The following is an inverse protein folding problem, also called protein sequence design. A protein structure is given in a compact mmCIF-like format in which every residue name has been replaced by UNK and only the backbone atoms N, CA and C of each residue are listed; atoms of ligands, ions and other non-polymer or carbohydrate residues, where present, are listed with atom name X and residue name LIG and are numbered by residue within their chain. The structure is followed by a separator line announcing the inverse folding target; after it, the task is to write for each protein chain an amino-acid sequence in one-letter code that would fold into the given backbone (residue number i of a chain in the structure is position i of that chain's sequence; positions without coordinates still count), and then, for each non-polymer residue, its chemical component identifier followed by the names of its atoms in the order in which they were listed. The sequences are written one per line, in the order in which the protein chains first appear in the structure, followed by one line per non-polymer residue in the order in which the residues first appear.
data_IF_359434615271
#
_entry.id   IF_359434615271
#
_cell.length_a   1.000
_cell.length_b   1.000
_cell.length_c   1.000
_cell.angle_alpha   90.00
_cell.angle_beta   90.00
_cell.angle_gamma   90.00
#
_symmetry.space_group_name_H-M   'P 1'
#
loop_
_entity.id
_entity.type
_entity.pdbx_description
1 polymer ?
#
# COMPACT_ATOMS: atom_id res chain seq x y z
N UNK A 1 -12.64 -6.64 14.55
CA UNK A 1 -11.10 -6.84 13.98
C UNK A 1 -11.67 -8.12 12.52
N UNK A 2 -12.31 -9.95 13.15
CA UNK A 2 -12.44 -10.49 12.66
C UNK A 2 -12.91 -10.29 11.32
N UNK A 3 -14.41 -9.51 11.61
CA UNK A 3 -15.51 -9.53 10.95
C UNK A 3 -15.11 -8.43 9.85
N UNK A 4 -14.13 -6.86 10.12
CA UNK A 4 -13.63 -6.23 9.26
C UNK A 4 -12.55 -6.85 7.96
N UNK A 5 -11.63 -7.54 8.46
CA UNK A 5 -11.10 -8.15 7.60
C UNK A 5 -11.53 -9.12 6.83
N UNK A 6 -12.94 -10.20 7.10
CA UNK A 6 -13.46 -10.97 6.01
C UNK A 6 -14.15 -10.10 5.45
N UNK A 7 -14.67 -8.81 5.62
CA UNK A 7 -15.55 -7.54 4.78
C UNK A 7 -14.48 -6.81 3.70
N UNK A 8 -13.32 -7.31 3.91
CA UNK A 8 -12.68 -6.45 2.71
C UNK A 8 -12.40 -6.61 1.21
N UNK A 9 -12.69 -5.41 0.51
CA UNK A 9 -12.64 -5.77 -0.49
C UNK A 9 -12.26 -4.21 -1.21
N UNK A 10 -11.62 -4.53 -2.35
CA UNK A 10 -10.76 -2.97 -3.05
C UNK A 10 -12.65 -2.32 -3.91
N UNK A 11 -12.36 -0.70 -3.15
CA UNK A 11 -13.25 0.19 -3.51
C UNK A 11 -12.22 0.96 -5.08
N UNK A 12 -12.91 1.15 -6.04
CA UNK A 12 -12.77 1.70 -7.07
C UNK A 12 -13.72 3.04 -7.34
N UNK A 13 -14.64 3.24 -6.74
CA UNK A 13 -15.41 4.23 -6.97
C UNK A 13 -15.54 4.94 -5.80
N UNK A 14 -15.32 6.33 -5.74
CA UNK A 14 -15.31 7.27 -4.55
C UNK A 14 -15.84 8.21 -4.72
N UNK A 15 -16.95 8.58 -3.89
CA UNK A 15 -17.60 10.53 -3.22
C UNK A 15 -16.50 11.29 -3.41
N UNK A 16 -17.29 12.55 -3.95
CA UNK A 16 -15.80 13.54 -3.89
C UNK A 16 -16.15 14.15 -2.19
N UNK A 17 -16.40 13.44 -1.70
CA UNK A 17 -16.82 13.87 -0.11
C UNK A 17 -15.13 13.56 0.64
N UNK A 18 -14.76 14.96 1.43
CA UNK A 18 -13.34 14.65 1.67
C UNK A 18 -13.09 14.38 2.78
N UNK A 19 -11.90 13.06 3.28
CA UNK A 19 -12.21 12.60 4.12
C UNK A 19 -11.69 13.76 6.13
N UNK A 20 -12.30 13.31 6.70
CA UNK A 20 -12.01 14.40 8.02
C UNK A 20 -11.02 14.10 8.33
N UNK A 21 -9.99 15.43 9.10
CA UNK A 21 -8.98 15.47 9.74
C UNK A 21 -8.58 14.67 10.59
N UNK A 22 -9.14 14.49 11.06
CA UNK A 22 -9.08 13.16 12.34
C UNK A 22 -9.05 12.18 12.28
N UNK A 23 -10.26 11.83 11.03
CA UNK A 23 -10.10 10.16 10.15
C UNK A 23 -8.51 9.87 9.87
N UNK A 24 -8.05 10.84 9.06
CA UNK A 24 -6.88 10.61 8.22
C UNK A 24 -5.78 10.71 9.42
N UNK A 25 -5.88 11.58 10.38
CA UNK A 25 -4.43 11.04 11.95
C UNK A 25 -4.50 9.79 12.08
N UNK A 26 -5.75 9.49 12.35
CA UNK A 26 -6.29 7.84 12.91
C UNK A 26 -5.63 7.00 12.23
N UNK A 27 -5.71 7.11 10.87
CA UNK A 27 -5.28 5.96 10.21
C UNK A 27 -3.72 6.31 9.87
N UNK A 28 -2.93 7.81 9.96
CA UNK A 28 -1.93 7.45 9.79
C UNK A 28 -1.01 7.06 11.26
N UNK A 29 -1.74 7.51 12.44
CA UNK A 29 -1.47 6.74 13.86
C UNK A 29 -1.08 5.40 13.23
N UNK A 30 -2.64 4.84 12.89
CA UNK A 30 -2.29 3.25 12.86
C UNK A 30 -1.26 2.55 12.24
N UNK A 31 -1.20 3.34 10.79
CA UNK A 31 0.24 2.88 10.34
C UNK A 31 1.35 3.15 10.58
N UNK A 32 1.49 4.21 12.07
CA UNK A 32 2.95 4.44 12.72
C UNK A 32 3.32 3.26 13.25
N UNK A 33 1.74 2.57 13.82
CA UNK A 33 2.01 1.48 15.00
C UNK A 33 2.45 0.40 14.68
N UNK A 34 2.80 -0.37 13.01
CA UNK A 34 3.21 -1.59 12.37
C UNK A 34 4.55 -1.60 12.71
N UNK A 35 4.48 -3.00 12.89
CA UNK A 35 6.09 -3.66 13.06
C UNK A 35 6.84 -3.23 12.17
N UNK A 36 8.08 -2.65 12.59
CA UNK A 36 9.60 -2.53 11.51
C UNK A 36 10.67 -3.33 12.15
N UNK A 37 11.29 -2.97 10.94
CA UNK A 37 13.02 -3.76 10.95
C UNK A 37 13.98 -3.36 12.41
N UNK A 38 14.30 -3.48 13.01
CA UNK A 38 14.93 -3.03 14.38
C UNK A 38 14.67 -1.56 14.88
N UNK A 39 13.46 -1.63 14.68
CA UNK A 39 12.48 -0.26 15.12
C UNK A 39 13.01 1.23 14.15
N UNK A 40 13.18 0.85 13.15
CA UNK A 40 14.38 1.79 12.42
C UNK A 40 13.31 2.30 11.58
N UNK A 41 12.32 2.17 11.05
CA UNK A 41 10.86 2.59 10.69
C UNK A 41 11.27 3.05 9.27
N UNK A 42 11.65 2.50 8.46
CA UNK A 42 12.51 2.71 6.81
C UNK A 42 11.25 2.71 6.07
N UNK A 43 10.30 3.65 6.13
CA UNK A 43 9.38 3.46 5.67
C UNK A 43 8.62 5.52 5.39
N UNK A 44 8.03 5.94 4.30
CA UNK A 44 7.21 7.22 4.34
C UNK A 44 5.93 7.09 3.71
N UNK A 45 5.21 8.16 3.90
CA UNK A 45 4.16 8.40 3.77
C UNK A 45 3.49 9.22 2.98
N UNK A 46 3.77 9.32 1.81
CA UNK A 46 3.12 11.13 0.91
C UNK A 46 1.39 11.16 0.67
N UNK A 47 0.71 11.85 1.48
CA UNK A 47 -0.49 12.08 1.43
C UNK A 47 -0.83 13.21 0.55
N UNK A 48 -1.60 12.61 -0.50
CA UNK A 48 -1.79 13.87 -1.65
C UNK A 48 -3.28 14.00 -1.78
N UNK A 49 -3.96 15.10 -1.19
CA UNK A 49 -5.11 15.57 -1.29
C UNK A 49 -5.46 16.32 -2.55
N UNK A 50 -4.42 17.44 -3.07
CA UNK A 50 -3.86 18.36 -4.16
C UNK A 50 -4.55 18.06 -5.33
N UNK A 51 -5.45 18.21 -5.75
CA UNK A 51 -6.59 17.69 -6.98
C UNK A 51 -5.33 17.88 -8.51
N UNK A 52 -4.40 18.84 -8.47
CA UNK A 52 -3.34 19.03 -9.07
C UNK A 52 -2.32 18.18 -9.37
N UNK A 53 -1.60 17.76 -7.87
CA UNK A 53 -0.94 16.79 -7.80
C UNK A 53 -1.67 14.93 -8.31
N UNK A 54 -2.66 14.97 -7.33
CA UNK A 54 -3.47 13.32 -8.01
C UNK A 54 -3.51 13.59 -9.88
N UNK A 55 -3.79 14.86 -10.23
CA UNK A 55 -4.01 14.72 -12.04
C UNK A 55 -2.35 14.63 -12.48
N UNK A 56 -1.23 15.05 -11.92
CA UNK A 56 -0.08 14.73 -12.20
C UNK A 56 0.34 13.24 -12.02
N UNK A 57 -0.13 12.91 -10.88
CA UNK A 57 0.04 11.00 -10.71
C UNK A 57 -0.33 10.49 -11.31
N UNK A 58 -1.94 10.51 -11.92
CA UNK A 58 -2.71 9.84 -12.61
C UNK A 58 -2.03 9.39 -13.97
N UNK A 59 -1.39 9.73 -14.95
CA UNK A 59 -0.74 8.66 -15.70
C UNK A 59 0.27 7.98 -15.45
N UNK A 60 0.88 7.80 -14.56
CA UNK A 60 1.89 6.86 -13.27
C UNK A 60 0.77 5.65 -13.07
N UNK A 61 -0.20 5.77 -13.07
CA UNK A 61 -1.15 4.58 -12.97
C UNK A 61 -2.01 4.32 -13.82
N UNK A 62 -1.70 4.90 -15.02
CA UNK A 62 -2.12 4.46 -16.30
C UNK A 62 -3.64 4.91 -16.15
N UNK A 63 -3.52 6.16 -16.24
CA UNK A 63 -4.99 7.20 -16.14
C UNK A 63 -6.13 6.29 -15.47
N UNK A 64 -6.20 5.44 -14.67
CA UNK A 64 -7.24 4.81 -13.30
C UNK A 64 -7.90 6.20 -12.67
N UNK A 65 -9.45 5.85 -12.91
CA UNK A 65 -9.88 7.07 -12.89
C UNK A 65 -10.10 7.10 -11.27
N UNK A 66 -10.06 6.00 -10.59
CA UNK A 66 -9.90 6.34 -9.35
C UNK A 66 -8.96 7.02 -8.35
N UNK A 67 -8.10 7.70 -9.27
CA UNK A 67 -6.81 8.22 -8.52
C UNK A 67 -6.89 9.75 -8.63
N UNK A 68 -8.11 10.20 -9.36
CA UNK A 68 -8.62 11.51 -9.51
C UNK A 68 -9.63 11.32 -9.17
N UNK A 69 -10.37 10.94 -8.80
CA UNK A 69 -11.90 10.46 -8.33
C UNK A 69 -11.60 10.48 -6.59
N UNK A 70 -11.03 9.55 -6.35
CA UNK A 70 -10.83 9.25 -4.81
C UNK A 70 -9.94 10.81 -3.78
N UNK A 71 -10.51 11.23 -2.73
CA UNK A 71 -10.46 12.56 -2.29
C UNK A 71 -8.95 12.83 -1.65
N UNK A 72 -8.14 11.44 -1.34
CA UNK A 72 -6.88 10.84 -0.92
C UNK A 72 -6.22 9.95 -1.70
N UNK A 73 -5.35 10.38 -2.14
CA UNK A 73 -3.64 9.36 -2.31
C UNK A 73 -2.77 9.41 -1.39
N UNK A 74 -2.63 8.01 -1.44
CA UNK A 74 -0.91 7.83 -0.67
C UNK A 74 -0.17 6.97 -0.97
N UNK A 75 0.83 7.38 -1.06
CA UNK A 75 1.98 6.93 -1.77
C UNK A 75 3.02 6.41 -0.55
N UNK A 76 3.04 5.02 -0.77
CA UNK A 76 3.90 4.50 0.28
C UNK A 76 4.84 4.09 -0.47
N UNK A 77 6.34 4.81 0.74
CA UNK A 77 7.68 4.74 0.24
C UNK A 77 8.54 3.95 1.33
N UNK A 78 9.74 2.70 0.46
CA UNK A 78 10.51 2.13 0.98
C UNK A 78 11.55 3.55 1.36
N UNK A 79 11.95 4.10 2.64
CA UNK A 79 13.04 5.05 3.26
C UNK A 79 14.22 4.74 4.06
N UNK A 80 15.24 4.15 3.15
CA UNK A 80 16.60 4.36 4.05
C UNK A 80 17.24 5.87 4.20
N UNK A 81 16.58 7.24 3.76
CA UNK A 81 17.17 8.19 3.28
C UNK A 81 17.56 8.76 4.80
N UNK A 82 16.24 9.04 5.53
CA UNK A 82 16.17 9.28 6.92
C UNK A 82 17.06 8.60 7.78
N UNK A 83 17.03 7.16 7.97
CA UNK A 83 18.02 6.68 8.89
C UNK A 83 19.21 7.16 8.83
N UNK A 84 19.64 7.31 7.17
CA UNK A 84 21.22 7.38 6.65
C UNK A 84 21.34 9.00 7.50
N UNK A 85 20.67 9.61 6.87
CA UNK A 85 20.72 11.11 7.38
C UNK A 85 20.93 11.30 8.80
N UNK A 86 20.48 10.15 9.73
CA UNK A 86 20.41 9.73 10.90
C UNK A 86 21.66 9.93 11.69
N UNK A 87 22.07 8.74 11.03
CA UNK A 87 23.50 7.90 10.63
C UNK A 87 24.49 9.06 10.97
N UNK A 88 24.66 9.66 10.03
CA UNK A 88 25.73 10.60 9.28
C UNK A 88 25.99 12.23 10.09
N UNK A 89 24.33 12.88 10.99
CA UNK A 89 24.42 13.33 12.38
C UNK A 89 24.74 13.03 13.46
N UNK A 90 25.40 11.57 13.59
CA UNK A 90 26.30 11.08 14.63
C UNK A 90 27.42 10.25 14.60
N UNK A 91 27.97 11.12 13.18
CA UNK A 91 29.46 10.81 12.78
C UNK A 91 29.35 9.12 12.68
N UNK A 92 28.17 8.31 12.54
CA UNK A 92 28.53 6.79 12.31
C UNK A 92 28.28 6.31 10.59
N UNK A 93 29.09 6.14 9.66
CA UNK A 93 28.91 5.43 8.37
C UNK A 93 27.60 5.22 7.87
N UNK A 94 26.96 5.21 7.24
CA UNK A 94 25.77 4.94 6.84
C UNK A 94 25.93 3.83 5.76
N UNK A 95 25.25 2.07 5.82
CA UNK A 95 25.46 1.30 5.74
C UNK A 95 24.42 0.66 4.78
N UNK A 96 23.14 1.16 4.55
CA UNK A 96 22.02 0.60 3.94
C UNK A 96 21.92 1.62 2.74
N UNK A 97 22.12 1.63 1.84
CA UNK A 97 22.19 2.03 -0.02
C UNK A 97 22.79 0.37 -0.27
N UNK A 98 21.96 -0.41 -0.21
CA UNK A 98 21.72 -2.28 -1.09
C UNK A 98 20.48 -2.20 -0.81
N UNK A 99 20.25 -3.50 -1.77
CA UNK A 99 19.40 -4.42 -2.03
C UNK A 99 18.47 -5.01 -0.49
N UNK A 100 19.33 -5.67 0.82
CA UNK A 100 18.62 -6.30 1.67
C UNK A 100 17.99 -5.18 2.33
N UNK A 101 18.48 -4.08 2.28
CA UNK A 101 18.06 -2.78 3.41
C UNK A 101 16.89 -2.09 2.84
N UNK A 102 17.16 -1.98 1.27
CA UNK A 102 15.59 -1.83 0.47
C UNK A 102 14.42 -2.66 0.56
N UNK A 103 15.12 -3.71 0.72
CA UNK A 103 13.59 -5.09 0.89
C UNK A 103 13.08 -4.90 2.55
N UNK A 104 14.03 -4.40 3.44
CA UNK A 104 13.21 -4.39 4.77
C UNK A 104 12.55 -3.08 4.83
N UNK A 105 12.70 -1.63 4.25
CA UNK A 105 12.15 -0.84 3.75
C UNK A 105 11.23 -1.00 2.77
N UNK A 106 10.39 -1.79 1.86
CA UNK A 106 9.39 -2.32 1.37
C UNK A 106 8.43 -3.04 2.43
N UNK A 107 9.18 -4.08 3.20
CA UNK A 107 8.59 -4.84 3.95
C UNK A 107 8.00 -3.77 5.35
N UNK A 108 8.86 -2.79 5.85
CA UNK A 108 8.15 -1.77 7.04
C UNK A 108 7.12 -0.95 6.05
N UNK A 109 7.20 -0.71 4.91
CA UNK A 109 6.45 0.14 4.11
C UNK A 109 4.93 -0.65 3.92
N UNK A 110 5.53 -1.70 3.25
CA UNK A 110 3.71 -2.84 3.21
C UNK A 110 3.06 -2.76 4.35
N UNK A 111 3.78 -3.21 6.23
CA UNK A 111 2.98 -3.09 6.93
C UNK A 111 2.07 -1.95 7.46
N UNK A 112 2.91 -0.75 7.47
CA UNK A 112 2.59 0.27 7.43
C UNK A 112 1.45 0.51 6.81
N UNK A 113 1.40 0.41 5.49
CA UNK A 113 0.40 0.35 4.63
C UNK A 113 -0.71 -0.58 4.97
N UNK A 114 -0.49 -1.60 5.51
CA UNK A 114 -2.05 -2.25 5.40
C UNK A 114 -2.90 -2.08 6.59
N UNK A 115 -1.88 -1.83 7.82
CA UNK A 115 -2.86 -1.10 9.20
C UNK A 115 -3.14 0.03 9.00
N UNK A 116 -2.75 1.09 8.06
CA UNK A 116 -3.76 2.55 7.57
C UNK A 116 -4.88 1.84 6.95
N UNK A 117 -4.87 0.57 6.24
CA UNK A 117 -5.91 0.40 5.12
C UNK A 117 -6.92 -0.08 5.89
N UNK A 118 -6.11 -0.84 7.23
CA UNK A 118 -7.40 -1.99 8.03
C UNK A 118 -8.33 -0.29 9.15
N UNK A 119 -7.50 0.60 9.26
CA UNK A 119 -7.88 1.69 10.07
C UNK A 119 -9.41 2.45 9.13
N UNK A 120 -8.77 2.64 7.62
CA UNK A 120 -9.58 3.17 7.25
C UNK A 120 -11.11 2.55 6.63
N UNK A 121 -10.93 1.22 6.67
CA UNK A 121 -11.85 0.34 6.87
C UNK A 121 -12.66 0.55 7.99
N UNK A 122 -12.64 0.34 9.28
CA UNK A 122 -12.58 0.52 10.55
C UNK A 122 -13.60 1.91 10.40
N UNK A 123 -13.21 2.85 9.86
CA UNK A 123 -14.33 4.09 10.00
C UNK A 123 -14.82 4.54 8.30
N UNK A 124 -15.15 2.87 7.95
CA UNK A 124 -16.38 2.74 6.68
C UNK A 124 -15.27 3.27 5.27
N UNK A 125 -14.46 4.03 5.29
CA UNK A 125 -13.97 4.41 3.93
C UNK A 125 -13.55 3.23 2.95
N UNK A 126 -13.73 3.11 1.73
CA UNK A 126 -12.89 2.08 0.79
C UNK A 126 -11.29 2.55 0.27
N UNK A 127 -11.01 1.46 0.11
CA UNK A 127 -9.21 1.55 -0.11
C UNK A 127 -9.33 0.95 -1.57
N UNK A 128 -8.10 0.92 -2.15
CA UNK A 128 -7.40 0.10 -3.15
C UNK A 128 -6.07 0.89 -3.58
N UNK A 129 -5.81 -0.61 -3.49
CA UNK A 129 -3.94 -0.88 -3.59
C UNK A 129 -3.82 -0.74 -4.98
N UNK A 130 -2.72 0.24 -5.96
CA UNK A 130 -2.39 0.55 -6.75
C UNK A 130 -1.15 -0.24 -7.14
N UNK A 131 -1.17 -1.44 -7.62
CA UNK A 131 -0.06 -2.32 -8.46
C UNK A 131 1.13 -1.41 -9.40
N UNK A 132 -0.03 -0.55 -10.10
CA UNK A 132 1.04 0.31 -11.00
C UNK A 132 2.25 1.19 -10.69
N UNK A 133 2.30 1.04 -9.36
CA UNK A 133 3.43 2.22 -8.38
C UNK A 133 4.69 1.42 -9.16
N UNK A 134 5.19 0.25 -9.28
CA UNK A 134 6.32 -0.32 -9.42
C UNK A 134 6.85 0.00 -10.73
N UNK A 135 5.82 -0.04 -12.03
CA UNK A 135 6.28 -0.08 -13.14
C UNK A 135 6.56 1.13 -13.29
N UNK A 136 6.26 2.55 -12.80
CA UNK A 136 6.72 3.91 -12.60
C UNK A 136 6.95 4.37 -11.87
N UNK A 137 7.62 3.99 -10.81
CA UNK A 137 8.26 4.51 -9.53
C UNK A 137 9.13 5.76 -9.57
N UNK A 138 10.25 5.78 -11.01
CA UNK A 138 11.14 6.83 -10.65
C UNK A 138 10.09 8.00 -11.39
N UNK A 139 9.49 7.68 -12.19
CA UNK A 139 8.11 9.06 -12.36
C UNK A 139 7.48 9.87 -11.01
N UNK A 140 7.05 8.91 -10.69
CA UNK A 140 6.32 9.05 -9.38
C UNK A 140 7.79 10.11 -8.04
N UNK A 141 8.59 9.76 -8.53
CA UNK A 141 9.61 9.91 -7.16
C UNK A 141 9.70 11.25 -7.53
N UNK A 142 9.96 11.25 -8.85
CA UNK A 142 10.20 13.23 -9.58
C UNK A 142 8.86 14.07 -9.12
N UNK A 143 7.69 13.62 -9.55
CA UNK A 143 6.48 14.52 -9.44
C UNK A 143 6.33 14.66 -7.88
N UNK A 144 6.40 13.89 -6.28
CA UNK A 144 6.81 14.02 -5.54
C UNK A 144 8.20 14.39 -4.77
N UNK A 145 8.78 14.96 -5.70
CA UNK A 145 10.49 15.53 -5.22
C UNK A 145 10.71 14.66 -3.78
N UNK A 146 10.86 13.15 -4.32
CA UNK A 146 11.37 12.17 -3.68
C UNK A 146 13.26 12.44 -3.31
N UNK A 147 13.73 12.13 -2.37
CA UNK A 147 15.70 12.74 -2.14
C UNK A 147 15.48 10.80 -2.68
N UNK A 148 16.97 10.75 -2.96
CA UNK A 148 17.71 9.27 -3.05
C UNK A 148 17.41 8.67 -1.69
N UNK A 149 17.35 7.42 -2.33
CA UNK A 149 17.27 6.20 -0.74
C UNK A 149 15.79 6.14 -0.32
N UNK A 150 14.51 7.26 -1.11
CA UNK A 150 13.10 7.29 -0.75
C UNK A 150 12.37 6.69 -2.20
N UNK A 151 12.16 5.28 -2.06
CA UNK A 151 11.22 4.46 -3.64
C UNK A 151 9.51 4.21 -3.15
N UNK A 152 9.64 4.71 -4.00
CA UNK A 152 7.50 4.48 -4.20
C UNK A 152 7.55 2.94 -4.48
N UNK A 153 6.91 2.14 -3.29
CA UNK A 153 6.61 0.89 -3.09
C UNK A 153 5.17 0.59 -3.89
N UNK A 154 3.97 1.07 -3.82
CA UNK A 154 3.08 1.34 -3.28
C UNK A 154 2.11 2.59 -3.42
N UNK A 155 0.61 2.55 -4.47
CA UNK A 155 0.43 4.04 -3.73
C UNK A 155 -1.42 3.17 -3.38
N UNK A 156 -2.05 4.07 -2.36
CA UNK A 156 -3.29 3.48 -2.05
C UNK A 156 -4.32 4.77 -2.48
N UNK A 157 -5.35 4.66 -3.00
CA UNK A 157 -6.43 5.16 -3.12
C UNK A 157 -7.71 5.53 -1.96
N UNK A 158 -7.70 6.01 -1.18
CA UNK A 158 -9.05 6.02 -0.27
C UNK A 158 -9.72 7.25 0.09
N UNK A 159 -11.00 7.08 0.38
CA UNK A 159 -12.45 7.93 -0.07
C UNK A 159 -13.69 7.01 1.23
N UNK A 160 -14.98 7.81 0.25
CA UNK A 160 -15.91 7.50 0.81
C UNK A 160 -16.56 6.35 -0.16
N UNK A 161 -16.76 5.37 -0.18
CA UNK A 161 -17.30 4.57 -1.24
C UNK A 161 -18.97 5.27 -1.61
N UNK A 162 -18.19 4.76 -3.24
CA UNK A 162 -19.86 4.54 -3.98
C UNK A 162 -20.28 3.55 -4.76
N UNK A 163 -19.57 2.45 -4.42
CA UNK A 163 -19.99 1.34 -4.80
C UNK A 163 -20.26 -0.09 -3.21
N UNK A 164 -20.44 -1.17 -3.95
CA UNK A 164 -20.46 -1.94 -2.99
C UNK A 164 -20.52 -2.95 -3.85
N UNK A 165 -18.83 -3.58 -4.50
CA UNK A 165 -18.54 -4.90 -4.99
C UNK A 165 -18.63 -6.05 -4.53
N UNK A 166 -18.91 -7.15 -4.96
CA UNK A 166 -18.95 -9.00 -4.17
C UNK A 166 -17.40 -8.81 -3.78
N UNK A 167 -17.19 -9.80 -3.01
CA UNK A 167 -16.29 -9.88 -2.91
C UNK A 167 -15.79 -10.97 -3.45
N UNK A 168 -14.43 -10.83 -3.36
CA UNK A 168 -13.69 -12.02 -4.40
C UNK A 168 -13.42 -13.36 -3.90
N UNK A 169 -13.34 -13.75 -4.57
CA UNK A 169 -12.29 -15.20 -3.88
C UNK A 169 -11.35 -15.33 -3.54
N UNK A 170 -10.97 -16.06 -2.27
CA UNK A 170 -9.64 -16.56 -2.11
C UNK A 170 -9.46 -17.50 -2.71
N UNK A 171 -7.51 -18.06 -2.82
CA UNK A 171 -7.44 -19.85 -2.22
C UNK A 171 -7.69 -20.21 -0.96
N UNK A 172 -8.00 -21.54 -1.77
CA UNK A 172 -8.24 -22.15 0.35
C UNK A 172 -7.25 -22.31 1.02
N UNK A 173 -7.64 -22.31 1.99
CA UNK A 173 -6.52 -22.16 3.21
C UNK A 173 -4.66 -23.25 3.08
N UNK A 174 -4.82 -24.63 2.54
CA UNK A 174 -4.00 -25.35 2.01
C UNK A 174 -3.43 -25.24 1.12
N UNK A 175 -3.57 -24.10 0.40
CA UNK A 175 -3.26 -23.53 -0.93
C UNK A 175 -2.17 -22.85 -0.47
N UNK A 176 -1.95 -21.80 0.78
CA UNK A 176 -1.60 -20.79 0.78
C UNK A 176 -0.74 -21.46 2.28
N UNK A 177 -1.20 -22.58 2.97
CA UNK A 177 -0.30 -22.74 4.89
C UNK A 177 0.06 -23.88 4.39
N UNK A 178 1.12 -23.91 5.06
CA UNK A 178 1.89 -25.22 5.06
C UNK A 178 2.51 -25.69 6.08
N UNK A 179 1.84 -26.51 6.83
CA UNK A 179 2.45 -26.78 8.52
C UNK A 179 3.79 -27.38 8.12
N UNK A 180 4.62 -26.77 9.04
CA UNK A 180 6.21 -26.89 9.73
C UNK A 180 7.09 -27.02 8.19
N UNK A 181 6.72 -27.55 6.78
CA UNK A 181 7.19 -27.53 5.94
C UNK A 181 6.30 -27.54 4.86
N UNK A 182 7.47 -26.67 3.36
CA UNK A 182 6.74 -26.55 2.35
C UNK A 182 6.11 -27.86 1.77
N UNK A 183 4.77 -28.19 1.23
CA UNK A 183 4.40 -29.13 0.46
C UNK A 183 3.70 -28.57 -0.89
N UNK A 184 4.39 -29.51 -1.57
CA UNK A 184 4.04 -29.25 -3.25
C UNK A 184 2.52 -29.55 -3.41
N UNK A 185 2.07 -28.70 -4.35
CA UNK A 185 0.48 -29.01 -4.94
C UNK A 185 0.06 -29.90 -5.44
N UNK A 186 -0.97 -30.45 -5.24
CA UNK A 186 -1.93 -31.73 -5.53
C UNK A 186 -2.88 -31.53 -7.23
N UNK A 187 -2.19 -32.21 -8.03
CA UNK A 187 -3.15 -31.80 -9.56
C UNK A 187 -4.70 -30.99 -9.06
N UNK A 188 -5.73 -31.14 -8.15
CA UNK A 188 -6.85 -30.71 -7.87
C UNK A 188 -6.70 -29.31 -7.28
N UNK A 189 -5.48 -28.60 -7.23
CA UNK A 189 -5.41 -27.08 -6.82
C UNK A 189 -4.57 -26.44 -8.29
N UNK A 190 -4.52 -27.34 -8.77
CA UNK A 190 -3.95 -26.85 -10.90
C UNK A 190 -5.15 -26.17 -11.09
N UNK A 191 -6.04 -27.44 -11.48
CA UNK A 191 -7.21 -27.34 -11.91
C UNK A 191 -8.36 -26.65 -11.20
N UNK A 192 -8.69 -26.19 -9.92
CA UNK A 192 -9.25 -25.04 -9.63
C UNK A 192 -9.47 -23.93 -10.42
N UNK A 193 -10.41 -23.35 -10.89
CA UNK A 193 -10.27 -22.09 -11.25
C UNK A 193 -9.82 -20.84 -10.65
N UNK A 194 -8.92 -20.06 -11.29
CA UNK A 194 -8.04 -19.08 -10.30
C UNK A 194 -8.80 -18.02 -10.28
N UNK A 195 -8.90 -16.90 -9.35
CA UNK A 195 -9.83 -16.11 -8.96
C UNK A 195 -9.44 -15.15 -10.07
N UNK A 196 -8.73 -14.93 -11.40
CA UNK A 196 -8.44 -14.33 -12.16
C UNK A 196 -9.30 -15.00 -13.28
N UNK A 197 -9.67 -16.16 -13.61
CA UNK A 197 -10.22 -16.35 -15.00
C UNK A 197 -11.63 -16.27 -14.58
N UNK A 198 -12.52 -15.70 -13.33
CA UNK A 198 -13.93 -15.03 -13.66
C UNK A 198 -14.15 -13.91 -13.95
N UNK A 199 -12.80 -13.14 -13.99
CA UNK A 199 -12.67 -11.60 -14.48
C UNK A 199 -12.81 -10.87 -15.64
N UNK A 200 -12.38 -12.43 -16.41
CA UNK A 200 -12.32 -12.68 -17.85
C UNK A 200 -13.87 -13.10 -19.10
N UNK A 201 -14.94 -12.91 -18.07
CA UNK A 201 -16.01 -13.21 -19.18
C UNK A 201 -16.74 -11.67 -19.04
#
# INVERSE_FOLDING_TARGET
MKTLLAKHRSIRKFRSEPIAPEVLQDMLEAASRASTCGNMQLYSLIVTQSRELREALAPCHFNQPMVTQAPCVITVCADVHRFSMWCEQRDAEPCYDNFAWFLNGVTDALLAAQNLCVEAEAHGLGICYLGTTIYTAEEIARILDLPKGVIPVTTIVVGHPDESPELTDRLPLDAVVHCEKYHHYTCLLYTSPSPRDRTRS
#
